data_IF_885815640260
#
_entry.id   IF_885815640260
#
_cell.length_a   1.000
_cell.length_b   1.000
_cell.length_c   1.000
_cell.angle_alpha   90.00
_cell.angle_beta   90.00
_cell.angle_gamma   90.00
#
_symmetry.space_group_name_H-M   'P 1'
#
loop_
_entity.id
_entity.type
_entity.pdbx_description
1 polymer ?
#
# COMPACT_ATOMS: atom_id res chain seq x y z
N UNK A 1 -1.12 -24.66 39.70
CA UNK A 1 -1.45 -23.25 39.32
C UNK A 1 -0.98 -22.46 39.83
N UNK A 2 0.40 -21.88 39.12
CA UNK A 2 0.86 -21.80 37.59
C UNK A 2 2.23 -21.08 37.72
N UNK A 3 2.89 -22.33 37.00
CA UNK A 3 4.38 -22.34 36.43
C UNK A 3 4.57 -21.64 35.34
N UNK A 4 4.45 -20.63 35.10
CA UNK A 4 5.25 -19.77 33.93
C UNK A 4 6.83 -19.31 34.44
N UNK A 5 7.46 -19.95 34.67
CA UNK A 5 8.74 -20.36 34.91
C UNK A 5 9.36 -19.03 33.12
N UNK A 6 9.78 -18.13 34.12
CA UNK A 6 10.06 -17.00 33.05
C UNK A 6 11.15 -16.97 31.76
N UNK A 7 10.44 -17.83 30.76
CA UNK A 7 11.09 -17.75 29.38
C UNK A 7 11.79 -16.39 29.42
N UNK A 8 13.57 -17.04 28.61
CA UNK A 8 14.46 -15.98 28.59
C UNK A 8 14.25 -15.21 27.57
N UNK A 9 14.54 -13.95 27.01
CA UNK A 9 14.49 -13.21 25.87
C UNK A 9 15.04 -13.92 24.56
N UNK A 10 15.81 -14.92 24.67
CA UNK A 10 16.49 -15.58 24.03
C UNK A 10 15.12 -16.94 23.35
N UNK A 11 14.84 -17.38 24.88
CA UNK A 11 13.75 -18.78 24.23
C UNK A 11 12.21 -18.21 23.55
N UNK A 12 11.94 -16.91 24.28
CA UNK A 12 11.15 -15.98 23.40
C UNK A 12 10.78 -15.71 22.15
N UNK A 13 11.97 -15.45 21.59
CA UNK A 13 12.75 -15.41 20.16
C UNK A 13 12.73 -16.46 19.31
N UNK A 14 13.61 -17.50 20.14
CA UNK A 14 13.42 -18.83 19.30
C UNK A 14 12.09 -19.92 19.06
N UNK A 15 11.21 -18.86 19.82
CA UNK A 15 9.97 -19.79 19.75
C UNK A 15 8.93 -18.91 18.78
N UNK A 16 9.44 -18.04 18.62
CA UNK A 16 9.50 -17.53 17.06
C UNK A 16 9.92 -17.75 15.75
N UNK A 17 11.11 -18.03 15.89
CA UNK A 17 11.49 -18.34 14.34
C UNK A 17 10.66 -19.51 13.50
N UNK A 18 9.37 -20.42 14.21
CA UNK A 18 9.12 -21.30 13.06
C UNK A 18 7.73 -20.26 12.11
N UNK A 19 7.24 -19.22 12.85
CA UNK A 19 6.46 -18.37 12.07
C UNK A 19 7.16 -17.50 11.30
N UNK A 20 8.71 -17.14 11.50
CA UNK A 20 9.71 -16.11 10.59
C UNK A 20 9.60 -16.89 9.42
N UNK A 21 10.04 -18.50 9.32
CA UNK A 21 10.55 -19.25 8.36
C UNK A 21 8.98 -19.69 7.28
N UNK A 22 7.88 -19.47 8.05
CA UNK A 22 6.73 -19.97 7.32
C UNK A 22 5.75 -18.51 6.98
N UNK A 23 6.97 -16.89 7.14
CA UNK A 23 6.56 -15.83 6.79
C UNK A 23 5.01 -15.60 7.20
N UNK A 24 4.53 -15.73 8.43
CA UNK A 24 3.45 -15.54 8.73
C UNK A 24 3.88 -14.66 9.92
N UNK A 25 4.82 -13.81 10.24
CA UNK A 25 5.00 -13.37 11.38
C UNK A 25 4.89 -11.43 10.94
N UNK A 26 4.47 -10.74 11.85
CA UNK A 26 4.04 -9.60 11.17
C UNK A 26 4.63 -8.50 12.25
N UNK A 27 4.36 -7.55 12.36
CA UNK A 27 4.43 -6.18 13.28
C UNK A 27 5.66 -6.44 14.18
N UNK A 28 5.11 -6.05 15.40
CA UNK A 28 7.21 -5.79 16.59
C UNK A 28 7.38 -7.00 16.61
N UNK A 29 6.82 -8.39 16.42
CA UNK A 29 7.53 -9.00 16.88
C UNK A 29 8.33 -9.92 15.51
N UNK A 30 7.84 -9.56 14.34
CA UNK A 30 9.23 -9.41 13.03
C UNK A 30 10.11 -8.63 13.21
N UNK A 31 9.91 -7.47 13.72
CA UNK A 31 11.00 -5.93 14.29
C UNK A 31 12.03 -6.74 15.27
N UNK A 32 11.13 -7.31 15.83
CA UNK A 32 12.17 -7.87 17.34
C UNK A 32 13.37 -8.98 16.64
N UNK A 33 12.53 -10.19 16.38
CA UNK A 33 13.38 -11.48 15.84
C UNK A 33 14.47 -10.65 14.30
N UNK A 34 14.07 -9.98 13.57
CA UNK A 34 15.22 -9.51 12.83
C UNK A 34 16.30 -8.65 13.35
N UNK A 35 16.06 -7.92 14.05
CA UNK A 35 17.04 -7.24 15.19
C UNK A 35 18.01 -8.20 16.40
N UNK A 36 17.14 -8.97 16.71
CA UNK A 36 17.87 -10.44 17.02
C UNK A 36 18.68 -10.96 16.34
N UNK A 37 18.38 -11.42 15.26
CA UNK A 37 19.13 -12.39 14.36
C UNK A 37 20.20 -11.05 13.40
N UNK A 38 20.19 -10.33 13.64
CA UNK A 38 21.14 -8.90 13.06
C UNK A 38 22.30 -8.57 14.22
N UNK A 39 22.08 -8.63 15.11
CA UNK A 39 22.80 -8.40 16.02
C UNK A 39 23.50 -9.47 17.49
N UNK A 40 22.90 -10.88 17.11
CA UNK A 40 23.41 -12.16 17.77
C UNK A 40 23.90 -13.43 17.30
N UNK A 41 25.23 -13.51 17.28
CA UNK A 41 25.89 -14.75 16.68
C UNK A 41 24.75 -15.91 16.91
N UNK A 42 24.45 -16.23 18.18
CA UNK A 42 23.47 -16.96 18.62
C UNK A 42 22.66 -17.49 17.48
N UNK A 43 21.96 -16.54 17.21
CA UNK A 43 20.92 -16.13 16.49
C UNK A 43 20.00 -17.05 15.41
N UNK A 44 21.88 -17.00 14.45
CA UNK A 44 21.72 -17.97 13.18
C UNK A 44 22.38 -19.30 13.61
N UNK A 45 22.45 -19.52 14.69
CA UNK A 45 23.00 -20.93 15.31
C UNK A 45 21.21 -21.37 15.67
N UNK A 46 20.62 -20.75 16.43
CA UNK A 46 19.15 -21.28 16.49
C UNK A 46 17.96 -21.46 15.08
N UNK A 47 18.47 -20.11 14.38
CA UNK A 47 17.59 -20.45 12.64
C UNK A 47 17.99 -21.77 12.13
N UNK A 48 19.17 -21.70 11.98
CA UNK A 48 19.51 -23.26 10.98
C UNK A 48 19.18 -24.50 12.14
N UNK A 49 18.76 -24.64 13.35
CA UNK A 49 18.14 -25.65 13.67
C UNK A 49 16.70 -25.36 13.64
N UNK A 50 15.97 -24.23 13.54
CA UNK A 50 14.50 -24.34 13.62
C UNK A 50 13.95 -24.87 11.75
N UNK A 51 15.02 -24.12 11.13
CA UNK A 51 15.32 -24.73 9.46
C UNK A 51 15.58 -26.34 9.23
N UNK A 52 16.24 -26.75 9.84
CA UNK A 52 16.31 -28.43 10.07
C UNK A 52 15.17 -28.97 10.25
N UNK A 53 14.39 -28.27 11.32
CA UNK A 53 13.24 -29.07 11.86
C UNK A 53 12.04 -29.00 10.99
N UNK A 54 12.20 -27.55 10.40
CA UNK A 54 10.89 -26.99 9.54
C UNK A 54 10.99 -28.03 7.98
N UNK A 55 11.99 -28.03 7.03
CA UNK A 55 12.37 -28.72 6.58
C UNK A 55 11.95 -30.41 6.41
N UNK A 56 12.07 -31.15 7.60
CA UNK A 56 11.87 -31.85 8.22
C UNK A 56 10.13 -32.50 7.66
N UNK A 57 9.72 -31.26 8.55
CA UNK A 57 8.03 -31.29 8.56
C UNK A 57 7.22 -31.58 7.13
N UNK A 58 8.19 -30.46 5.95
CA UNK A 58 7.55 -30.12 5.10
C UNK A 58 8.22 -31.38 4.00
N UNK A 59 8.93 -32.06 4.15
CA UNK A 59 9.38 -33.00 3.59
C UNK A 59 8.29 -34.46 3.61
N UNK A 60 8.28 -34.36 4.73
CA UNK A 60 6.80 -35.19 5.36
C UNK A 60 5.50 -35.33 4.51
N UNK A 61 5.14 -33.24 4.60
CA UNK A 61 4.06 -32.58 4.01
C UNK A 61 4.14 -33.13 1.95
N UNK A 62 5.33 -33.17 1.63
CA UNK A 62 4.86 -32.48 0.26
C UNK A 62 4.98 -34.43 -0.30
N UNK A 63 4.84 -35.24 0.46
CA UNK A 63 4.83 -36.86 0.36
C UNK A 63 2.87 -36.76 -0.37
N UNK A 64 1.98 -35.79 0.21
CA UNK A 64 1.22 -35.93 -0.14
C UNK A 64 1.07 -35.13 -1.73
N UNK A 65 1.26 -36.01 -2.58
CA UNK A 65 1.27 -35.05 -3.98
C UNK A 65 -0.14 -35.02 -4.41
N UNK A 66 -0.38 -34.16 -5.48
CA UNK A 66 -1.81 -34.12 -5.23
C UNK A 66 -1.80 -35.23 -6.72
N UNK A 67 -2.87 -36.17 -7.50
CA UNK A 67 -3.15 -36.71 -8.50
C UNK A 67 -2.41 -35.89 -9.54
N UNK A 68 -1.59 -37.28 -10.41
CA UNK A 68 -0.56 -36.84 -11.53
C UNK A 68 -1.44 -36.10 -12.78
N UNK A 69 -2.50 -35.68 -12.46
CA UNK A 69 -3.21 -35.19 -13.59
C UNK A 69 -4.04 -33.65 -13.20
N UNK A 70 -3.66 -33.62 -12.05
CA UNK A 70 -4.44 -31.83 -11.15
C UNK A 70 -3.78 -30.97 -11.92
N UNK A 71 -2.52 -31.11 -12.46
CA UNK A 71 -1.75 -29.67 -13.46
C UNK A 71 -2.38 -29.84 -14.79
N UNK A 72 -2.76 -31.25 -15.15
CA UNK A 72 -3.41 -30.89 -16.53
C UNK A 72 -5.08 -30.68 -16.68
N UNK A 73 -5.52 -31.33 -15.80
CA UNK A 73 -7.37 -30.28 -15.58
C UNK A 73 -6.81 -29.45 -15.09
N UNK A 74 -6.09 -28.00 -14.77
CA UNK A 74 -6.25 -26.95 -14.28
C UNK A 74 -5.76 -26.51 -15.32
N UNK A 75 -4.66 -26.56 -16.98
CA UNK A 75 -4.80 -26.11 -17.89
C UNK A 75 -5.34 -26.16 -18.75
N UNK A 76 -6.35 -27.48 -18.32
CA UNK A 76 -7.73 -27.92 -19.41
C UNK A 76 -9.13 -26.45 -19.00
N UNK A 77 -8.93 -26.33 -17.42
CA UNK A 77 -9.74 -25.23 -17.06
C UNK A 77 -9.96 -23.75 -17.55
N UNK A 78 -8.32 -23.77 -17.43
CA UNK A 78 -7.73 -22.24 -18.36
C UNK A 78 -8.11 -22.08 -19.66
N UNK A 79 -7.02 -23.14 -20.82
CA UNK A 79 -7.57 -22.98 -22.10
C UNK A 79 -9.43 -22.71 -22.09
N UNK A 80 -10.05 -23.55 -21.49
CA UNK A 80 -11.68 -23.69 -21.63
C UNK A 80 -12.12 -21.83 -21.59
N UNK A 81 -11.07 -21.18 -20.44
CA UNK A 81 -11.76 -19.88 -19.79
C UNK A 81 -11.05 -19.13 -20.75
N UNK A 82 -9.84 -19.31 -21.37
CA UNK A 82 -9.22 -17.84 -22.34
C UNK A 82 -10.17 -17.87 -23.36
N UNK A 83 -11.24 -18.33 -24.18
CA UNK A 83 -12.02 -17.58 -24.99
C UNK A 83 -10.95 -17.90 -26.27
N UNK A 84 -11.91 -17.46 -27.29
CA UNK A 84 -10.98 -18.05 -28.46
C UNK A 84 -9.90 -16.71 -28.63
N UNK A 85 -8.29 -17.22 -29.28
CA UNK A 85 -7.23 -16.97 -29.64
C UNK A 85 -7.89 -15.45 -30.44
N UNK A 86 -7.43 -14.39 -29.75
CA UNK A 86 -8.12 -13.17 -30.52
C UNK A 86 -7.25 -13.24 -31.55
N UNK A 87 -7.51 -13.36 -33.07
CA UNK A 87 -6.29 -13.20 -34.60
C UNK A 87 -5.90 -11.72 -34.58
N UNK A 88 -4.95 -11.73 -34.67
CA UNK A 88 -4.07 -10.84 -34.74
C UNK A 88 -4.26 -9.86 -35.47
N UNK A 89 -4.86 -8.75 -34.60
CA UNK A 89 -5.39 -7.26 -35.56
C UNK A 89 -4.53 -6.85 -36.20
N UNK A 90 -4.79 -6.51 -37.48
CA UNK A 90 -3.87 -6.27 -38.24
C UNK A 90 -3.13 -4.79 -37.28
N UNK A 91 -1.77 -4.86 -37.96
CA UNK A 91 -0.93 -4.47 -37.15
C UNK A 91 -1.19 -3.02 -37.37
N UNK A 92 -1.03 -2.68 -35.92
CA UNK A 92 -1.62 -1.34 -35.20
C UNK A 92 -0.15 -0.16 -35.55
N UNK A 93 -0.19 0.62 -35.60
CA UNK A 93 0.58 1.74 -35.55
C UNK A 93 1.31 1.59 -34.26
N UNK A 94 0.76 1.70 -33.64
CA UNK A 94 1.42 1.27 -32.06
C UNK A 94 2.44 0.18 -32.33
N UNK A 95 2.17 -1.18 -32.50
CA UNK A 95 2.78 -1.89 -33.04
C UNK A 95 4.10 -2.00 -33.44
N UNK A 96 3.95 -1.03 -34.64
CA UNK A 96 4.96 -0.92 -35.48
C UNK A 96 6.07 0.33 -34.54
N UNK A 97 5.48 1.22 -34.01
CA UNK A 97 6.59 2.18 -33.11
C UNK A 97 7.27 1.09 -32.05
N UNK A 98 6.95 0.48 -31.56
CA UNK A 98 7.45 -0.86 -30.68
C UNK A 98 8.35 -2.12 -30.80
N UNK A 99 8.02 -2.14 -32.54
CA UNK A 99 8.99 -3.01 -33.22
C UNK A 99 9.99 -2.21 -33.59
N UNK A 100 9.74 -1.15 -33.79
CA UNK A 100 11.24 -0.10 -33.97
C UNK A 100 11.89 0.30 -32.87
N UNK A 101 11.61 -0.14 -31.80
CA UNK A 101 12.26 0.43 -30.35
C UNK A 101 13.20 -0.67 -30.08
N UNK A 102 12.42 -2.07 -30.22
CA UNK A 102 12.94 -3.31 -29.80
C UNK A 102 14.40 -3.89 -30.96
N UNK A 103 14.29 -3.21 -31.90
CA UNK A 103 14.86 -3.23 -32.94
C UNK A 103 16.49 -2.16 -33.07
N UNK A 104 16.10 -1.48 -32.13
CA UNK A 104 17.70 -0.88 -31.84
C UNK A 104 19.01 -1.38 -31.19
N UNK A 105 19.84 -1.16 -31.50
CA UNK A 105 21.00 -1.75 -31.57
C UNK A 105 21.54 -1.36 -29.97
N UNK A 106 21.94 -2.61 -29.18
CA UNK A 106 21.76 -2.76 -28.17
C UNK A 106 22.87 -1.40 -27.17
N UNK A 107 23.79 -0.91 -28.01
CA UNK A 107 24.57 -0.13 -27.82
C UNK A 107 23.74 1.87 -27.43
N UNK A 108 22.68 1.70 -28.40
CA UNK A 108 21.68 2.82 -28.32
C UNK A 108 21.06 2.69 -27.16
N UNK A 109 20.50 1.72 -27.05
CA UNK A 109 19.64 1.36 -26.03
C UNK A 109 20.02 1.71 -24.33
N UNK A 110 21.31 0.85 -24.26
CA UNK A 110 22.75 0.96 -23.15
C UNK A 110 22.98 3.04 -22.90
N UNK A 111 23.13 3.53 -24.35
CA UNK A 111 23.25 4.62 -24.17
C UNK A 111 22.33 5.98 -23.48
N UNK A 112 21.01 5.60 -24.03
CA UNK A 112 19.59 6.02 -23.50
C UNK A 112 19.43 5.82 -21.94
N UNK A 113 19.72 4.47 -21.36
CA UNK A 113 19.65 3.76 -20.36
C UNK A 113 20.34 4.80 -19.28
N UNK A 114 21.78 4.88 -19.43
CA UNK A 114 22.58 5.96 -18.98
C UNK A 114 22.13 7.20 -18.78
N UNK A 115 21.63 7.99 -19.88
CA UNK A 115 20.78 9.38 -19.97
C UNK A 115 19.61 9.15 -19.06
N UNK A 116 19.27 8.24 -19.01
CA UNK A 116 17.70 7.95 -18.59
C UNK A 116 18.22 8.14 -16.43
N UNK A 117 19.04 7.10 -16.16
CA UNK A 117 19.85 6.67 -14.79
C UNK A 117 20.38 8.11 -14.70
N UNK A 118 20.95 8.82 -15.42
CA UNK A 118 21.71 10.44 -15.10
C UNK A 118 20.61 11.56 -14.89
N UNK A 119 19.68 11.27 -15.08
CA UNK A 119 18.49 11.95 -15.07
C UNK A 119 17.78 12.05 -13.97
N UNK A 120 17.62 10.33 -13.30
CA UNK A 120 17.48 10.19 -12.02
C UNK A 120 18.02 10.31 -10.70
N UNK A 121 19.22 10.25 -11.14
CA UNK A 121 20.52 10.47 -9.73
C UNK A 121 20.46 12.16 -9.66
N UNK A 122 20.26 12.88 -10.78
CA UNK A 122 20.33 14.52 -10.84
C UNK A 122 18.63 15.29 -10.27
N UNK A 123 17.88 14.50 -10.68
CA UNK A 123 16.39 14.56 -9.97
C UNK A 123 16.72 14.31 -8.62
N UNK A 124 16.83 12.99 -8.06
CA UNK A 124 17.35 12.47 -6.61
C UNK A 124 18.13 13.84 -5.67
N UNK A 125 19.01 14.72 -6.58
CA UNK A 125 19.64 15.34 -5.53
C UNK A 125 19.35 17.13 -5.29
N UNK A 126 18.19 17.23 -6.00
CA UNK A 126 17.47 18.31 -6.11
C UNK A 126 16.02 18.17 -5.13
N UNK A 127 15.72 16.91 -5.16
CA UNK A 127 14.65 16.40 -4.07
C UNK A 127 14.94 16.53 -3.34
N UNK A 128 15.68 16.29 -2.24
CA UNK A 128 16.32 16.25 -0.66
C UNK A 128 15.59 17.30 0.07
N UNK A 129 14.07 17.38 0.03
CA UNK A 129 13.42 18.17 1.27
C UNK A 129 11.95 17.10 1.00
N UNK A 130 11.81 16.08 1.73
CA UNK A 130 10.28 15.65 2.62
C UNK A 130 10.74 14.53 3.00
N UNK A 131 11.01 13.84 4.02
CA UNK A 131 10.63 12.62 4.42
C UNK A 131 9.18 12.34 5.29
N UNK A 132 8.34 11.95 4.17
CA UNK A 132 6.77 11.54 5.43
C UNK A 132 7.09 10.34 4.79
N UNK A 133 6.80 8.69 5.73
CA UNK A 133 6.44 7.95 5.24
C UNK A 133 5.04 8.14 5.08
N UNK A 134 3.88 8.30 3.86
CA UNK A 134 3.05 8.04 3.80
C UNK A 134 2.44 7.45 2.45
N UNK A 135 1.44 6.25 2.24
CA UNK A 135 1.14 5.36 1.00
C UNK A 135 0.96 6.43 0.27
N UNK A 136 1.49 6.23 -0.97
CA UNK A 136 1.24 7.05 -2.19
C UNK A 136 0.36 6.78 -3.06
N UNK A 137 -1.17 7.11 -3.12
CA UNK A 137 -2.24 6.77 -4.26
C UNK A 137 -2.32 8.21 -5.04
N UNK A 138 -1.38 7.94 -5.93
CA UNK A 138 -1.09 8.98 -7.46
C UNK A 138 -1.90 9.92 -7.18
N UNK A 139 -1.03 11.13 -6.55
CA UNK A 139 -0.57 12.37 -7.83
C UNK A 139 -1.55 14.12 -7.48
N UNK A 140 -2.78 13.48 -6.87
CA UNK A 140 -4.11 14.65 -6.33
C UNK A 140 -4.09 14.58 -5.43
N UNK A 141 -3.44 13.84 -4.56
CA UNK A 141 -3.96 14.07 -3.12
C UNK A 141 -2.73 15.29 -2.30
N UNK A 142 -1.90 15.35 -3.28
CA UNK A 142 -0.78 16.27 -2.58
C UNK A 142 -1.48 17.26 -2.76
N UNK A 143 -2.04 18.18 -3.86
CA UNK A 143 -2.68 19.11 -3.65
C UNK A 143 -3.73 19.33 -3.09
N UNK A 144 -4.70 18.23 -2.90
CA UNK A 144 -5.85 18.61 -1.74
C UNK A 144 -5.17 18.70 -0.53
N UNK A 145 -3.80 18.01 -0.16
CA UNK A 145 -3.26 17.61 1.24
C UNK A 145 -3.73 19.30 1.60
N UNK A 146 -2.23 20.26 0.51
CA UNK A 146 -2.38 21.56 0.68
C UNK A 146 -3.79 22.79 0.78
N UNK A 147 -4.81 21.99 0.58
CA UNK A 147 -6.11 22.77 0.83
C UNK A 147 -6.20 23.33 2.04
N UNK A 148 -7.50 23.94 2.17
CA UNK A 148 -8.27 24.46 3.56
C UNK A 148 -9.16 22.82 4.16
N UNK A 149 -9.05 22.54 4.97
CA UNK A 149 -9.91 21.03 5.58
C UNK A 149 -10.56 21.04 6.80
N UNK A 150 -11.35 20.30 6.64
CA UNK A 150 -11.98 20.07 8.11
C UNK A 150 -11.89 18.63 8.30
N UNK A 151 -11.93 18.42 9.69
CA UNK A 151 -11.90 16.59 10.38
C UNK A 151 -13.38 16.31 10.40
N UNK A 152 -13.66 15.48 10.09
CA UNK A 152 -15.28 14.89 10.21
C UNK A 152 -14.97 13.83 10.53
N UNK A 153 -16.19 12.78 11.59
CA UNK A 153 -16.58 11.91 12.05
C UNK A 153 -18.04 12.01 11.48
N UNK A 154 -18.66 10.77 11.06
CA UNK A 154 -19.93 10.79 10.26
C UNK A 154 -20.30 9.51 11.16
N UNK A 155 -21.30 9.73 11.36
CA UNK A 155 -22.27 8.64 11.83
C UNK A 155 -22.26 7.35 11.40
N UNK A 156 -22.14 6.35 12.26
CA UNK A 156 -21.85 5.13 11.89
C UNK A 156 -23.38 4.64 10.72
N UNK A 157 -24.10 4.80 11.09
CA UNK A 157 -25.34 4.74 9.95
C UNK A 157 -25.49 5.62 8.98
N UNK A 158 -24.60 6.72 8.80
CA UNK A 158 -24.64 7.43 7.70
C UNK A 158 -24.55 6.95 6.28
N UNK A 159 -25.21 6.73 5.41
CA UNK A 159 -25.23 6.29 3.70
C UNK A 159 -24.06 7.16 2.97
N UNK A 160 -23.20 6.97 2.05
CA UNK A 160 -22.15 6.80 1.54
C UNK A 160 -22.69 7.62 0.59
N UNK A 161 -23.43 7.36 0.00
CA UNK A 161 -24.56 7.94 -0.95
C UNK A 161 -25.17 9.22 -0.65
N UNK A 162 -25.61 9.66 0.61
CA UNK A 162 -26.00 11.18 0.91
C UNK A 162 -24.87 12.02 1.18
N UNK A 163 -23.52 12.06 1.78
CA UNK A 163 -22.79 12.20 1.84
C UNK A 163 -21.54 12.57 0.56
N UNK A 164 -21.70 11.46 -0.40
CA UNK A 164 -21.12 11.80 -1.63
C UNK A 164 -21.67 13.05 -2.52
N UNK A 165 -23.01 12.78 -2.00
CA UNK A 165 -24.28 13.96 -3.10
C UNK A 165 -24.04 15.27 -2.23
N UNK A 166 -23.52 15.25 -1.18
CA UNK A 166 -23.64 16.61 -0.29
C UNK A 166 -22.11 17.26 -0.91
N UNK A 167 -21.46 16.40 -0.59
CA UNK A 167 -20.05 16.57 -1.11
C UNK A 167 -19.87 16.88 -2.47
N UNK A 168 -20.18 16.11 -3.26
CA UNK A 168 -20.35 17.18 -4.79
C UNK A 168 -20.92 17.92 -4.99
N UNK A 169 -21.96 17.99 -4.41
CA UNK A 169 -22.99 19.81 -4.45
C UNK A 169 -22.45 21.22 -3.73
N UNK A 170 -21.53 21.11 -2.79
CA UNK A 170 -20.33 21.87 -2.00
C UNK A 170 -19.26 21.95 -2.78
N UNK A 171 -19.04 21.15 -3.46
CA UNK A 171 -17.50 20.91 -4.85
C UNK A 171 -16.62 20.74 -3.40
N UNK A 172 -16.80 19.69 -2.43
CA UNK A 172 -16.21 19.39 -1.44
C UNK A 172 -15.21 18.02 -2.20
N UNK A 173 -13.82 17.45 -1.57
CA UNK A 173 -13.55 16.69 -2.06
C UNK A 173 -12.63 15.63 -0.62
N UNK A 174 -12.85 14.36 -0.34
CA UNK A 174 -12.26 13.42 0.69
C UNK A 174 -10.70 13.13 0.29
N UNK A 175 -10.18 14.21 1.38
CA UNK A 175 -8.44 14.27 1.16
C UNK A 175 -7.97 13.38 2.06
N UNK A 176 -8.83 12.65 2.29
CA UNK A 176 -8.14 11.27 3.54
C UNK A 176 -9.24 10.88 4.17
N UNK A 177 -8.86 9.42 5.04
CA UNK A 177 -9.71 8.61 5.43
C UNK A 177 -10.33 7.55 5.71
N UNK A 178 -10.75 6.69 6.09
CA UNK A 178 -11.02 7.03 8.01
C UNK A 178 -9.17 6.79 8.67
N UNK A 179 -9.55 7.72 9.80
CA UNK A 179 -7.97 7.04 10.88
C UNK A 179 -8.70 5.81 11.18
N UNK A 180 -7.87 5.57 12.32
CA UNK A 180 -8.43 4.41 12.90
C UNK A 180 -9.36 4.75 14.44
N UNK A 181 -9.78 6.20 14.39
CA UNK A 181 -10.86 7.14 15.33
C UNK A 181 -11.82 7.07 13.96
N UNK A 182 -12.04 6.91 13.18
CA UNK A 182 -13.05 7.09 11.83
C UNK A 182 -13.25 8.57 11.75
N UNK A 183 -12.32 9.31 11.57
CA UNK A 183 -12.03 10.62 11.08
C UNK A 183 -11.65 10.65 9.81
N UNK A 184 -12.54 11.45 9.17
CA UNK A 184 -12.04 11.61 7.50
C UNK A 184 -12.01 13.30 8.09
N UNK A 185 -10.46 13.28 6.56
CA UNK A 185 -10.20 14.73 6.08
C UNK A 185 -11.21 15.17 4.95
N UNK A 186 -12.14 16.36 5.06
CA UNK A 186 -12.57 16.72 3.89
C UNK A 186 -12.06 17.92 3.87
N UNK A 187 -11.18 18.10 2.20
CA UNK A 187 -10.96 19.59 1.57
C UNK A 187 -11.93 20.35 1.24
N UNK A 188 -11.56 21.61 1.64
CA UNK A 188 -12.61 22.71 1.09
C UNK A 188 -11.78 23.64 -0.07
N UNK A 189 -12.19 23.62 -1.03
CA UNK A 189 -11.38 24.09 -2.06
C UNK A 189 -11.94 26.04 -2.40
N UNK A 190 -11.92 26.61 -1.10
CA UNK A 190 -12.23 27.89 -0.69
C UNK A 190 -10.89 28.82 -0.52
N UNK A 191 -10.76 30.55 -0.62
CA UNK A 191 -9.81 30.86 -0.62
C UNK A 191 -10.26 32.26 0.29
N UNK A 192 -11.34 32.30 0.96
CA UNK A 192 -11.98 32.74 1.83
C UNK A 192 -11.83 32.40 2.74
N UNK A 193 -12.00 33.10 4.37
CA UNK A 193 -11.96 32.37 5.50
C UNK A 193 -13.83 32.20 5.92
N UNK A 194 -13.97 33.37 5.22
CA UNK A 194 -15.79 33.65 5.22
C UNK A 194 -16.72 32.14 4.70
N UNK A 195 -15.77 31.83 3.53
CA UNK A 195 -16.39 30.90 2.16
C UNK A 195 -15.93 29.38 3.47
N UNK A 196 -15.06 29.55 4.00
CA UNK A 196 -14.27 28.38 4.81
C UNK A 196 -15.72 28.26 5.83
N UNK A 197 -15.96 29.27 6.98
CA UNK A 197 -16.80 29.02 7.75
C UNK A 197 -18.51 28.71 7.60
N UNK A 198 -18.94 29.33 6.18
CA UNK A 198 -20.21 29.02 5.38
C UNK A 198 -19.94 27.44 5.87
N UNK A 199 -19.28 26.71 4.80
CA UNK A 199 -18.65 25.73 4.06
C UNK A 199 -18.75 24.40 5.31
N UNK A 200 -18.06 24.33 6.43
CA UNK A 200 -17.71 23.97 7.45
C UNK A 200 -19.06 24.04 8.50
N UNK A 201 -19.73 25.30 8.82
CA UNK A 201 -21.35 25.49 9.13
C UNK A 201 -22.32 24.29 8.38
N UNK A 202 -21.94 24.63 7.31
CA UNK A 202 -22.74 23.43 6.10
C UNK A 202 -22.58 22.21 6.99
N UNK A 203 -21.47 21.95 6.93
CA UNK A 203 -20.94 20.21 6.90
C UNK A 203 -21.68 19.91 8.50
N UNK A 204 -21.29 20.92 9.48
CA UNK A 204 -21.91 20.39 10.92
C UNK A 204 -23.34 20.51 10.83
N UNK A 205 -23.94 20.70 10.47
CA UNK A 205 -25.64 20.73 9.80
C UNK A 205 -26.51 20.12 9.40
N UNK A 206 -25.51 18.76 8.68
CA UNK A 206 -25.70 17.42 7.50
C UNK A 206 -26.03 16.67 9.38
N UNK A 207 -27.45 15.55 9.22
CA UNK A 207 -28.11 14.74 9.97
C UNK A 207 -26.78 13.55 9.70
N UNK A 208 -25.99 13.80 8.93
CA UNK A 208 -24.82 12.56 9.01
C UNK A 208 -23.37 12.65 9.92
N UNK A 209 -23.72 14.21 10.00
CA UNK A 209 -22.40 14.34 10.75
C UNK A 209 -22.40 14.43 12.38
N UNK A 210 -21.33 13.36 12.98
CA UNK A 210 -20.98 13.52 14.17
C UNK A 210 -20.69 14.82 15.03
N UNK A 211 -19.49 14.50 14.47
CA UNK A 211 -18.41 15.95 14.95
C UNK A 211 -17.66 16.43 13.51
N UNK A 212 -17.73 17.89 13.74
CA UNK A 212 -16.90 18.26 12.83
C UNK A 212 -15.56 19.27 13.23
N UNK A 213 -14.50 19.35 13.71
CA UNK A 213 -13.56 20.21 13.72
C UNK A 213 -12.76 20.63 12.32
N UNK A 214 -12.73 22.37 12.49
CA UNK A 214 -11.95 23.12 11.46
C UNK A 214 -10.53 22.83 11.95
N UNK A 215 -10.15 22.17 10.53
CA UNK A 215 -8.89 22.25 10.01
C UNK A 215 -7.60 23.12 9.76
N UNK A 216 -7.07 22.95 8.98
CA UNK A 216 -6.23 24.52 8.06
C UNK A 216 -7.25 25.19 7.74
N UNK A 217 -7.15 25.95 7.94
CA UNK A 217 -8.10 28.00 7.06
C UNK A 217 -7.09 28.21 5.91
N UNK A 218 -8.02 29.10 4.95
CA UNK A 218 -7.69 29.48 3.68
C UNK A 218 -6.58 30.48 4.90
N UNK A 219 -5.31 30.83 3.95
CA UNK A 219 -4.39 32.47 4.06
C UNK A 219 -5.58 33.45 2.86
N UNK A 220 -5.98 34.40 4.31
CA UNK A 220 -6.91 35.06 3.97
C UNK A 220 -6.01 35.88 3.02
N UNK A 221 -5.91 35.94 1.85
CA UNK A 221 -5.73 36.69 0.23
C UNK A 221 -5.77 38.39 1.12
N UNK A 222 -4.66 39.06 1.46
CA UNK A 222 -4.44 40.61 1.38
C UNK A 222 -4.63 40.83 0.18
#
# INVERSE_FOLDING_TARGET
MSAAEKMSRRDEMETLLPFYLNGSLEGSDLEAVEEWLASDPAAMAALGEAEAEFSGATAANEAIRPPADALSRFARALDAEAGPVRAPAGRSWLAQALGRFTAMPATVAWAAAAVLLALVVVQSYVQTGGKSHDFEIAGAEDDLAKLPFALVKFKPDAKMSDIAVFLDQNALKIAGGPAASGVFRIAIPVKTGGDYTRLVGLIAAQPFAETVIEGRKPVDGS
#
